data_IF_319070398325
#
_entry.id   IF_319070398325
#
_cell.length_a   1.000
_cell.length_b   1.000
_cell.length_c   1.000
_cell.angle_alpha   90.00
_cell.angle_beta   90.00
_cell.angle_gamma   90.00
#
_symmetry.space_group_name_H-M   'P 1'
#
loop_
_entity.id
_entity.type
_entity.pdbx_description
1 polymer ?
#
# COMPACT_ATOMS: atom_id res chain seq x y z
N UNK A 1 -8.91 -20.83 -12.15
CA UNK A 1 -9.10 -20.03 -13.34
C UNK A 1 -8.53 -18.67 -11.82
N UNK A 2 -7.38 -18.16 -12.37
CA UNK A 2 -6.80 -17.01 -11.83
C UNK A 2 -8.16 -15.56 -10.95
N UNK A 3 -8.21 -14.93 -9.89
CA UNK A 3 -9.03 -13.71 -10.17
C UNK A 3 -8.18 -12.53 -9.78
N UNK A 4 -9.13 -11.37 -10.75
CA UNK A 4 -8.61 -9.94 -10.58
C UNK A 4 -8.67 -9.55 -9.23
N UNK A 5 -8.01 -9.03 -8.85
CA UNK A 5 -8.44 -8.14 -7.66
C UNK A 5 -7.77 -7.44 -7.45
N UNK A 6 -8.56 -6.34 -6.44
CA UNK A 6 -8.31 -5.14 -6.25
C UNK A 6 -8.22 -4.64 -4.98
N UNK A 7 -6.92 -4.16 -4.05
CA UNK A 7 -7.08 -3.87 -2.91
C UNK A 7 -6.05 -2.42 -2.74
N UNK A 8 -6.74 -1.54 -2.23
CA UNK A 8 -6.18 -0.27 -1.58
C UNK A 8 -6.83 0.65 -0.78
N UNK A 9 -5.85 1.16 0.03
CA UNK A 9 -6.22 2.49 0.76
C UNK A 9 -7.19 3.29 0.12
N UNK A 10 -8.15 3.49 0.96
CA UNK A 10 -8.43 5.38 0.38
C UNK A 10 -9.15 5.70 1.74
N UNK A 11 -9.52 7.42 1.63
CA UNK A 11 -9.61 8.05 2.32
C UNK A 11 -11.61 8.13 2.49
N UNK A 12 -12.60 8.45 3.30
CA UNK A 12 -13.44 8.76 4.20
C UNK A 12 -14.17 9.57 2.60
N UNK A 13 -13.99 10.00 1.97
CA UNK A 13 -14.35 11.17 0.94
C UNK A 13 -14.09 10.45 -0.24
N UNK A 14 -13.63 9.27 -0.56
CA UNK A 14 -13.46 8.81 -1.68
C UNK A 14 -12.16 8.99 -2.62
N UNK A 15 -10.95 9.13 -1.75
CA UNK A 15 -10.04 9.93 -2.66
C UNK A 15 -8.40 8.61 -2.18
N UNK A 16 -7.73 8.40 -2.93
CA UNK A 16 -6.72 8.09 -3.18
C UNK A 16 -5.07 8.55 -2.59
N UNK A 17 -5.30 9.46 -3.25
CA UNK A 17 -4.11 10.56 -2.84
C UNK A 17 -4.70 11.86 -3.18
N UNK A 18 -3.57 12.90 -2.56
CA UNK A 18 -3.62 14.29 -2.74
C UNK A 18 -3.73 15.19 -3.70
N UNK A 19 -4.16 16.36 -3.96
CA UNK A 19 -4.24 17.06 -5.02
C UNK A 19 -2.96 17.65 -5.60
N UNK A 20 -1.64 17.29 -4.78
CA UNK A 20 -0.73 18.27 -4.84
C UNK A 20 0.51 16.76 -5.12
N UNK A 21 -0.12 15.59 -5.41
CA UNK A 21 0.46 14.37 -6.09
C UNK A 21 1.71 14.74 -7.14
N UNK A 22 2.57 14.12 -7.02
CA UNK A 22 3.79 14.04 -8.28
C UNK A 22 5.39 13.03 -7.64
N UNK A 23 5.74 12.77 -9.10
CA UNK A 23 7.06 12.19 -8.44
C UNK A 23 8.25 12.23 -7.25
N UNK A 24 7.90 13.83 -7.21
CA UNK A 24 8.72 14.62 -5.93
C UNK A 24 7.83 14.47 -4.72
N UNK A 25 6.63 13.91 -4.48
CA UNK A 25 5.44 14.40 -3.30
C UNK A 25 4.30 12.92 -4.07
N UNK A 26 4.86 12.02 -3.31
CA UNK A 26 3.94 10.55 -3.80
C UNK A 26 2.76 10.62 -2.97
N UNK A 27 1.60 10.62 -3.24
CA UNK A 27 0.34 10.20 -2.76
C UNK A 27 -0.06 11.80 -2.53
N UNK A 28 0.62 12.82 -2.66
CA UNK A 28 0.33 13.86 -2.39
C UNK A 28 0.15 14.47 -0.84
N UNK A 29 0.87 14.35 -0.09
CA UNK A 29 1.41 14.20 1.80
C UNK A 29 0.14 13.75 2.29
N UNK A 30 -0.77 12.54 1.64
CA UNK A 30 -1.60 12.03 2.50
C UNK A 30 -1.47 10.82 3.06
N UNK A 31 -0.44 10.00 2.91
CA UNK A 31 0.40 8.32 2.73
C UNK A 31 -0.11 8.27 4.20
N UNK A 32 0.69 8.93 4.91
CA UNK A 32 0.74 8.63 6.71
C UNK A 32 -0.68 8.06 7.09
N UNK A 33 -1.98 9.27 6.32
CA UNK A 33 -3.12 9.16 6.70
C UNK A 33 -4.17 8.16 5.99
N UNK A 34 -3.73 7.63 4.92
CA UNK A 34 -4.53 6.39 4.64
C UNK A 34 -4.06 5.20 4.80
N UNK A 35 -2.68 5.15 4.98
CA UNK A 35 -1.70 3.73 5.41
C UNK A 35 -1.00 3.59 6.40
N UNK A 36 -1.37 4.75 7.75
CA UNK A 36 -0.58 4.75 8.57
C UNK A 36 -0.97 2.99 9.84
N UNK A 37 -1.79 2.17 9.13
CA UNK A 37 -2.17 1.28 9.78
C UNK A 37 -1.18 0.33 9.34
N UNK A 38 -0.64 0.25 7.93
CA UNK A 38 -0.25 -0.92 7.43
C UNK A 38 1.55 -0.10 7.35
N UNK A 39 2.05 0.33 7.84
CA UNK A 39 2.86 0.70 8.60
C UNK A 39 3.20 0.65 9.85
N UNK A 40 2.45 0.10 10.52
CA UNK A 40 2.76 -0.19 11.67
C UNK A 40 2.90 -1.82 11.75
N UNK A 41 2.43 -2.15 10.98
CA UNK A 41 2.97 -4.20 10.82
C UNK A 41 4.21 -4.33 10.34
N UNK A 42 5.08 -5.22 10.80
CA UNK A 42 5.67 -5.90 10.34
C UNK A 42 6.07 -6.79 9.38
N UNK A 43 4.83 -7.02 9.20
CA UNK A 43 4.35 -7.85 7.59
C UNK A 43 4.88 -7.00 6.22
N UNK A 44 4.47 -5.48 6.33
CA UNK A 44 4.76 -4.42 5.19
C UNK A 44 6.25 -4.62 5.25
N UNK A 45 7.18 -4.04 6.18
CA UNK A 45 8.18 -4.11 5.88
C UNK A 45 8.78 -4.57 5.71
N UNK A 46 8.81 -6.79 6.17
CA UNK A 46 9.30 -7.59 5.88
C UNK A 46 9.31 -7.72 4.45
N UNK A 47 8.49 -7.58 3.86
CA UNK A 47 8.10 -7.51 2.38
C UNK A 47 9.08 -6.49 1.54
N UNK A 48 8.87 -5.31 1.81
CA UNK A 48 10.16 -4.71 1.75
C UNK A 48 11.59 -4.67 1.72
N UNK A 49 11.80 -6.13 2.21
CA UNK A 49 13.12 -6.05 3.12
C UNK A 49 13.77 -5.60 4.22
N UNK A 50 13.24 -4.71 4.82
CA UNK A 50 13.72 -3.72 5.84
C UNK A 50 12.68 -4.04 7.00
N UNK A 51 13.85 -4.12 8.19
CA UNK A 51 13.48 -3.62 9.51
C UNK A 51 12.25 -2.54 9.43
N UNK A 52 11.14 -3.11 10.55
CA UNK A 52 10.49 -2.10 10.59
C UNK A 52 8.92 -2.44 11.35
N UNK A 53 7.72 -1.64 11.66
CA UNK A 53 6.82 -1.95 12.19
C UNK A 53 7.03 -2.34 13.39
N UNK A 54 5.98 -1.87 14.32
CA UNK A 54 5.75 -1.93 15.74
C UNK A 54 4.71 -3.42 16.26
N UNK A 55 3.70 -3.88 15.52
CA UNK A 55 2.80 -5.27 15.69
C UNK A 55 2.93 -5.65 14.79
N UNK A 56 2.69 -7.17 14.93
CA UNK A 56 2.19 -8.24 13.54
C UNK A 56 0.96 -9.23 14.38
N UNK A 57 0.00 -8.40 13.99
CA UNK A 57 -1.40 -8.51 13.71
C UNK A 57 -2.13 -9.38 13.14
N UNK A 58 -3.18 -8.90 13.33
CA UNK A 58 -4.48 -9.93 12.06
C UNK A 58 -4.15 -8.72 10.61
N UNK A 59 -4.04 -7.66 10.83
CA UNK A 59 -3.64 -6.84 9.52
C UNK A 59 -2.55 -7.20 9.30
N UNK A 60 -1.41 -7.81 9.94
CA UNK A 60 0.03 -8.35 9.60
C UNK A 60 -0.31 -9.92 8.49
N UNK A 61 -1.24 -10.44 9.02
CA UNK A 61 -1.75 -11.74 8.56
C UNK A 61 -2.35 -11.35 7.18
N UNK A 62 -3.15 -10.48 7.28
CA UNK A 62 -3.98 -9.76 5.67
C UNK A 62 -3.03 -9.44 4.95
N UNK A 63 -2.12 -8.53 4.93
CA UNK A 63 -0.82 -8.25 4.27
C UNK A 63 -0.34 -9.70 3.42
N UNK A 64 0.50 -9.97 4.45
CA UNK A 64 1.08 -11.14 3.52
C UNK A 64 0.10 -12.15 3.50
N UNK A 65 -1.06 -12.44 3.29
CA UNK A 65 -2.02 -13.55 2.79
C UNK A 65 -1.92 -12.51 1.30
N UNK A 66 -2.47 -10.95 1.10
CA UNK A 66 -2.36 -10.59 -0.32
C UNK A 66 -1.64 -10.50 -1.12
N UNK A 67 -0.40 -9.87 -0.27
CA UNK A 67 1.14 -10.56 -1.09
C UNK A 67 1.06 -12.20 -1.87
N UNK A 68 0.68 -13.03 -1.06
CA UNK A 68 1.14 -14.69 -1.31
C UNK A 68 0.17 -14.74 -2.48
N UNK A 69 -1.11 -14.25 -2.27
CA UNK A 69 -1.75 -14.56 -3.36
C UNK A 69 -2.02 -13.80 -4.90
N UNK A 70 -1.02 -12.84 -4.65
CA UNK A 70 -0.96 -11.64 -5.97
C UNK A 70 0.36 -12.59 -6.99
N UNK A 71 0.28 -13.01 -8.09
CA UNK A 71 1.34 -13.62 -9.18
C UNK A 71 1.69 -12.48 -10.00
N UNK A 72 0.86 -11.52 -9.99
CA UNK A 72 1.24 -10.28 -11.22
C UNK A 72 0.42 -8.72 -10.93
N UNK A 73 0.76 -7.60 -11.38
CA UNK A 73 0.64 -6.62 -11.02
C UNK A 73 -0.19 -5.75 -12.33
N UNK A 74 -1.03 -4.84 -12.27
CA UNK A 74 -1.48 -4.23 -13.17
C UNK A 74 -1.91 -2.69 -12.95
N UNK A 75 -0.59 -1.89 -13.06
CA UNK A 75 -1.03 -0.52 -12.77
C UNK A 75 -0.31 0.67 -13.22
N UNK A 76 -0.97 1.49 -12.68
CA UNK A 76 -1.12 2.86 -14.11
C UNK A 76 0.20 3.61 -14.01
N UNK A 77 0.10 4.60 -15.47
CA UNK A 77 2.03 5.31 -15.40
C UNK A 77 1.80 6.02 -14.07
N UNK A 78 1.41 6.51 -13.83
CA UNK A 78 1.56 7.42 -12.89
C UNK A 78 1.54 7.02 -11.43
N UNK A 79 1.30 5.55 -10.99
CA UNK A 79 1.57 5.42 -9.82
C UNK A 79 3.23 4.55 -9.95
N UNK A 80 3.32 4.13 -11.35
CA UNK A 80 5.12 3.81 -11.66
C UNK A 80 5.81 5.31 -11.46
N UNK A 81 5.37 5.95 -12.00
CA UNK A 81 5.81 7.19 -11.96
C UNK A 81 6.29 8.10 -10.54
N UNK A 82 5.64 8.04 -9.82
CA UNK A 82 5.37 8.62 -8.29
C UNK A 82 5.75 7.77 -7.50
N UNK A 83 6.10 6.55 -7.28
CA UNK A 83 6.56 5.42 -6.60
C UNK A 83 5.53 5.15 -5.94
N UNK A 84 5.86 3.20 -5.99
CA UNK A 84 5.01 2.26 -5.27
C UNK A 84 6.07 2.59 -3.98
#
# INVERSE_FOLDING_TARGET
MSKIIFDSGISLDGFFAGDNRGPQNPMGGVSGQIHGWMFNQKAFWEYLGFEGGKEDGVDGRYIRETIARTGAFIMGKRMFEEGE
#
